data_IF_778656219777
#
_entry.id   IF_778656219777
#
_cell.length_a   1.000
_cell.length_b   1.000
_cell.length_c   1.000
_cell.angle_alpha   90.00
_cell.angle_beta   90.00
_cell.angle_gamma   90.00
#
_symmetry.space_group_name_H-M   'P 1'
#
loop_
_entity.id
_entity.type
_entity.pdbx_description
1 polymer ?
#
# COMPACT_ATOMS: atom_id res chain seq x y z
N UNK A 1 -9.77 -33.28 5.13
CA UNK A 1 -9.44 -32.41 6.14
C UNK A 1 -9.49 -33.44 7.25
N UNK A 2 -8.58 -33.37 7.94
CA UNK A 2 -8.57 -34.23 8.89
C UNK A 2 -9.04 -34.46 10.20
N UNK A 3 -9.54 -35.33 10.56
CA UNK A 3 -10.98 -35.29 11.79
C UNK A 3 -9.88 -34.39 13.06
N UNK A 4 -11.32 -33.79 13.18
CA UNK A 4 -10.87 -33.10 14.89
C UNK A 4 -10.30 -34.34 15.84
N UNK A 5 -9.53 -34.01 16.21
CA UNK A 5 -8.51 -34.69 17.29
C UNK A 5 -9.69 -35.08 18.78
N UNK A 6 -9.98 -36.20 18.95
CA UNK A 6 -11.16 -36.69 19.84
C UNK A 6 -9.71 -37.08 21.00
N UNK A 7 -9.52 -36.00 21.94
CA UNK A 7 -8.59 -36.98 22.79
C UNK A 7 -9.43 -37.91 23.63
N UNK A 8 -8.59 -38.83 23.50
CA UNK A 8 -9.19 -40.32 24.65
C UNK A 8 -9.53 -40.01 25.88
N UNK A 9 -9.54 -38.33 26.39
CA UNK A 9 -9.76 -38.07 27.85
C UNK A 9 -10.46 -36.59 27.53
N UNK A 10 -11.58 -36.12 28.14
CA UNK A 10 -12.28 -34.75 27.74
C UNK A 10 -10.62 -34.39 28.63
N UNK A 11 -10.67 -33.18 28.20
CA UNK A 11 -9.63 -32.04 28.79
C UNK A 11 -10.44 -31.03 29.02
N UNK A 12 -11.33 -30.67 30.66
CA UNK A 12 -11.68 -29.44 30.69
C UNK A 12 -10.93 -28.16 30.76
N UNK A 13 -10.97 -27.37 29.37
CA UNK A 13 -10.84 -26.32 29.48
C UNK A 13 -11.23 -25.18 30.75
N UNK A 14 -12.36 -25.71 31.17
CA UNK A 14 -12.98 -24.62 32.27
C UNK A 14 -13.70 -25.43 32.97
N UNK A 15 -14.28 -25.45 34.05
CA UNK A 15 -15.65 -26.08 34.62
C UNK A 15 -16.70 -25.55 34.20
N UNK A 16 -16.73 -25.50 33.09
CA UNK A 16 -17.85 -24.56 32.37
C UNK A 16 -17.51 -25.88 30.95
N UNK A 17 -18.68 -26.64 31.11
CA UNK A 17 -18.47 -27.85 29.52
C UNK A 17 -18.94 -27.28 28.38
N UNK A 18 -19.51 -26.16 28.39
CA UNK A 18 -20.14 -25.58 26.99
C UNK A 18 -18.88 -25.81 25.80
N UNK A 19 -19.21 -25.95 24.63
CA UNK A 19 -18.59 -26.22 23.40
C UNK A 19 -17.49 -24.57 23.02
N UNK A 20 -16.32 -24.79 22.82
CA UNK A 20 -15.61 -23.60 22.17
C UNK A 20 -15.34 -23.62 20.98
N UNK A 21 -15.15 -22.53 20.41
CA UNK A 21 -14.25 -22.79 19.31
C UNK A 21 -13.26 -21.73 19.24
N UNK A 22 -12.26 -21.92 18.53
CA UNK A 22 -11.07 -21.15 18.32
C UNK A 22 -10.87 -20.31 16.56
N UNK A 23 -11.10 -19.48 16.82
CA UNK A 23 -10.91 -18.95 15.08
C UNK A 23 -9.84 -17.85 15.09
N UNK A 24 -9.17 -17.90 13.93
CA UNK A 24 -7.93 -17.05 13.67
C UNK A 24 -7.96 -16.00 13.07
N UNK A 25 -7.53 -14.82 13.55
CA UNK A 25 -8.12 -13.23 12.54
C UNK A 25 -6.83 -12.47 12.25
N UNK A 26 -6.69 -12.26 11.34
CA UNK A 26 -5.49 -11.21 11.12
C UNK A 26 -6.03 -9.84 10.91
N UNK A 27 -5.13 -9.10 11.73
CA UNK A 27 -5.11 -7.31 11.77
C UNK A 27 -6.45 -6.88 12.58
N UNK A 28 -6.54 -8.09 13.73
CA UNK A 28 -7.23 -7.90 14.62
C UNK A 28 -6.54 -7.08 15.67
N UNK A 29 -6.81 -6.12 16.12
CA UNK A 29 -6.14 -5.25 17.56
C UNK A 29 -7.01 -4.79 18.35
N UNK A 30 -7.26 -5.26 19.70
CA UNK A 30 -7.41 -4.44 20.71
C UNK A 30 -6.92 -3.31 21.48
N UNK A 31 -7.73 -2.25 21.46
CA UNK A 31 -7.23 -1.10 21.69
C UNK A 31 -6.36 -1.10 23.16
N UNK A 32 -5.93 0.07 23.61
CA UNK A 32 -4.99 0.28 25.10
C UNK A 32 -6.37 0.30 25.98
N UNK A 33 -6.68 -0.98 26.55
CA UNK A 33 -7.57 -0.95 28.46
C UNK A 33 -8.83 -1.62 27.39
N UNK A 34 -8.73 -2.16 26.18
CA UNK A 34 -9.97 -3.21 25.99
C UNK A 34 -9.93 -4.09 26.07
N UNK A 35 -11.09 -4.80 26.07
CA UNK A 35 -11.39 -6.51 27.15
C UNK A 35 -11.73 -7.34 25.62
N UNK A 36 -12.08 -8.42 25.71
CA UNK A 36 -12.23 -9.33 24.88
C UNK A 36 -14.29 -8.78 24.16
N UNK A 37 -14.44 -8.44 25.59
CA UNK A 37 -15.99 -7.86 25.22
C UNK A 37 -16.56 -6.12 24.19
N UNK A 38 -14.75 -6.10 23.42
CA UNK A 38 -14.97 -4.71 22.41
C UNK A 38 -15.57 -5.64 21.04
N UNK A 39 -15.15 -7.16 21.39
CA UNK A 39 -15.97 -7.93 20.02
C UNK A 39 -16.96 -8.57 20.11
N UNK A 40 -17.90 -8.37 19.02
CA UNK A 40 -19.25 -9.17 18.82
C UNK A 40 -18.84 -10.07 17.75
N UNK A 41 -19.74 -11.45 18.16
CA UNK A 41 -19.33 -12.57 17.67
C UNK A 41 -21.08 -13.15 17.52
N UNK A 42 -21.28 -13.29 16.21
CA UNK A 42 -21.84 -14.14 15.87
C UNK A 42 -22.16 -15.11 15.19
N UNK A 43 -22.96 -16.50 15.29
CA UNK A 43 -23.01 -17.43 14.05
C UNK A 43 -24.66 -17.30 13.51
N UNK A 44 -24.71 -17.93 12.48
CA UNK A 44 -25.87 -17.70 11.56
C UNK A 44 -26.09 -19.15 10.71
N UNK A 45 -27.05 -20.09 11.38
CA UNK A 45 -27.67 -20.93 10.60
C UNK A 45 -28.34 -21.10 9.07
N UNK A 46 -28.53 -22.56 8.48
CA UNK A 46 -28.93 -22.35 7.50
C UNK A 46 -30.34 -21.75 7.19
N UNK A 47 -31.23 -21.42 8.55
CA UNK A 47 -32.32 -21.15 8.58
C UNK A 47 -32.16 -19.36 8.64
N UNK A 48 -30.86 -18.65 8.47
CA UNK A 48 -31.20 -17.44 8.66
C UNK A 48 -30.93 -16.88 10.47
N UNK A 49 -31.15 -18.22 10.93
CA UNK A 49 -31.26 -17.61 12.51
C UNK A 49 -30.02 -17.18 13.22
N UNK A 50 -29.71 -15.84 13.50
CA UNK A 50 -28.14 -15.66 14.33
C UNK A 50 -28.31 -15.92 15.86
N UNK A 51 -27.29 -16.32 16.29
CA UNK A 51 -26.71 -17.07 17.68
C UNK A 51 -25.57 -15.90 18.22
N UNK A 52 -25.58 -15.14 18.89
CA UNK A 52 -24.49 -14.38 19.69
C UNK A 52 -23.50 -15.13 20.30
N UNK A 53 -22.59 -15.57 20.30
CA UNK A 53 -21.22 -16.39 20.47
C UNK A 53 -20.70 -15.27 21.73
N UNK A 54 -20.06 -15.42 22.88
CA UNK A 54 -19.45 -15.01 23.80
C UNK A 54 -17.93 -15.35 23.44
N UNK A 55 -17.16 -14.40 23.39
CA UNK A 55 -15.62 -14.02 22.94
C UNK A 55 -15.15 -13.96 24.31
N UNK A 56 -14.62 -15.01 25.05
CA UNK A 56 -13.97 -15.14 26.36
C UNK A 56 -12.19 -15.12 26.03
N UNK A 57 -11.84 -15.14 25.04
CA UNK A 57 -10.45 -14.70 25.02
C UNK A 57 -9.81 -13.77 24.03
N UNK A 58 -8.93 -13.56 23.80
CA UNK A 58 -8.15 -12.31 22.70
C UNK A 58 -6.64 -12.92 23.11
N UNK A 59 -5.75 -13.62 21.95
CA UNK A 59 -4.91 -13.36 22.35
C UNK A 59 -3.49 -13.80 20.84
N UNK A 60 -2.80 -13.39 21.34
CA UNK A 60 -1.43 -13.30 20.18
C UNK A 60 -0.99 -14.92 19.63
N UNK A 61 -0.58 -15.72 18.88
CA UNK A 61 -0.03 -16.41 18.50
C UNK A 61 1.96 -16.09 18.47
N UNK A 62 2.55 -16.69 19.56
CA UNK A 62 4.08 -16.74 19.53
C UNK A 62 4.68 -16.49 18.02
N UNK A 63 3.98 -17.57 17.12
CA UNK A 63 5.09 -18.06 16.11
C UNK A 63 4.64 -17.16 14.73
N UNK A 64 3.52 -16.17 14.96
CA UNK A 64 2.64 -15.82 13.99
C UNK A 64 2.07 -14.27 14.59
N UNK A 65 3.00 -13.29 15.26
CA UNK A 65 2.20 -12.15 15.87
C UNK A 65 1.22 -11.70 15.07
N UNK A 66 1.21 -11.64 13.55
CA UNK A 66 -0.12 -10.45 13.21
C UNK A 66 -1.15 -11.57 13.24
N UNK A 67 -1.09 -12.60 13.48
CA UNK A 67 -2.76 -13.66 14.08
C UNK A 67 -3.02 -13.80 14.99
N UNK A 68 -4.10 -13.19 15.34
CA UNK A 68 -5.29 -13.03 16.72
C UNK A 68 -5.61 -14.09 17.05
N UNK A 69 -5.39 -15.08 17.91
CA UNK A 69 -6.78 -16.30 18.07
C UNK A 69 -7.90 -15.51 19.09
N UNK A 70 -8.87 -16.64 18.70
CA UNK A 70 -10.49 -15.90 19.24
C UNK A 70 -10.77 -16.69 19.89
N UNK A 71 -11.22 -17.31 21.35
CA UNK A 71 -11.96 -18.46 22.02
C UNK A 71 -13.47 -17.89 22.03
N UNK A 72 -14.28 -18.15 21.35
CA UNK A 72 -15.84 -18.28 21.29
C UNK A 72 -16.45 -19.27 21.51
N UNK A 73 -17.48 -18.92 22.71
CA UNK A 73 -18.09 -19.78 23.46
C UNK A 73 -19.55 -19.81 22.88
N UNK A 74 -19.95 -21.16 22.87
CA UNK A 74 -21.44 -21.38 21.89
C UNK A 74 -22.39 -21.17 22.78
N UNK A 75 -23.39 -20.77 22.90
CA UNK A 75 -24.59 -20.54 23.62
C UNK A 75 -25.65 -21.86 23.92
N UNK A 76 -25.84 -22.15 25.01
CA UNK A 76 -26.98 -23.67 25.21
C UNK A 76 -27.91 -23.83 24.52
N UNK A 77 -28.55 -22.90 23.46
CA UNK A 77 -29.54 -22.83 22.16
C UNK A 77 -29.51 -23.53 20.96
N UNK A 78 -27.78 -23.22 21.08
CA UNK A 78 -27.30 -23.63 19.82
C UNK A 78 -27.13 -25.40 19.62
N UNK A 79 -28.15 -26.04 19.31
CA UNK A 79 -28.22 -27.67 19.02
C UNK A 79 -27.90 -27.82 17.95
N UNK A 80 -27.80 -28.81 17.81
CA UNK A 80 -27.51 -29.72 16.23
C UNK A 80 -28.34 -29.13 15.04
N UNK A 81 -27.59 -27.93 14.55
CA UNK A 81 -27.86 -26.80 13.47
C UNK A 81 -27.23 -26.91 12.21
N UNK A 82 -26.44 -27.76 11.90
CA UNK A 82 -25.48 -28.04 11.12
C UNK A 82 -24.60 -27.35 10.70
N UNK A 83 -24.12 -27.02 9.65
CA UNK A 83 -23.18 -26.15 9.48
C UNK A 83 -23.60 -24.15 9.62
N UNK A 84 -22.93 -23.48 10.47
CA UNK A 84 -23.18 -22.31 11.16
C UNK A 84 -21.58 -21.35 10.02
N UNK A 85 -22.37 -20.33 9.69
CA UNK A 85 -21.02 -18.93 9.11
C UNK A 85 -21.27 -17.93 10.66
N UNK A 86 -19.77 -18.15 11.04
CA UNK A 86 -19.04 -17.20 12.06
C UNK A 86 -18.52 -16.53 11.77
N UNK A 87 -18.88 -15.10 12.32
CA UNK A 87 -18.35 -13.61 12.38
C UNK A 87 -18.49 -13.24 13.10
N UNK A 88 -16.87 -11.97 13.33
CA UNK A 88 -16.63 -11.22 14.47
C UNK A 88 -17.08 -9.23 13.81
N UNK A 89 -16.99 -8.85 14.67
CA UNK A 89 -16.81 -7.18 14.36
C UNK A 89 -16.55 -6.77 15.72
N UNK A 90 -16.06 -5.45 15.50
CA UNK A 90 -15.24 -4.43 16.36
C UNK A 90 -15.12 -3.16 15.79
N UNK A 91 -15.68 -2.08 16.35
CA UNK A 91 -14.88 -1.18 15.67
C UNK A 91 -16.18 -0.49 14.73
N UNK A 92 -16.90 -1.44 14.81
CA UNK A 92 -17.84 -0.99 13.59
C UNK A 92 -17.75 -1.38 12.01
N UNK A 93 -16.46 -2.35 12.25
CA UNK A 93 -16.00 -3.45 11.08
C UNK A 93 -16.38 -5.12 11.48
N UNK A 94 -16.52 -5.51 10.28
CA UNK A 94 -17.32 -7.28 10.15
C UNK A 94 -15.93 -7.32 9.04
N UNK A 95 -15.92 -8.81 10.64
CA UNK A 95 -14.90 -9.56 9.16
C UNK A 95 -15.35 -10.48 8.34
N UNK A 96 -15.07 -11.12 7.55
CA UNK A 96 -15.57 -12.70 6.67
C UNK A 96 -16.10 -13.56 7.41
N UNK A 97 -16.87 -14.15 7.45
CA UNK A 97 -17.83 -15.27 7.88
C UNK A 97 -16.60 -16.30 7.58
N UNK A 98 -16.14 -17.62 8.76
CA UNK A 98 -16.13 -18.90 8.70
C UNK A 98 -17.53 -20.19 8.73
N UNK A 99 -16.77 -20.76 8.39
CA UNK A 99 -17.99 -21.94 8.50
C UNK A 99 -17.52 -23.01 9.48
N UNK A 100 -18.78 -23.51 10.33
CA UNK A 100 -18.15 -24.29 11.63
C UNK A 100 -19.47 -25.25 11.69
N UNK A 101 -18.97 -27.05 11.58
CA UNK A 101 -20.40 -27.35 11.75
C UNK A 101 -20.37 -27.72 13.40
N UNK A 102 -21.89 -27.58 13.97
CA UNK A 102 -22.41 -27.59 14.81
C UNK A 102 -23.64 -29.15 14.97
N UNK A 103 -22.34 -30.18 15.34
CA UNK A 103 -24.05 -31.20 15.77
C UNK A 103 -23.22 -31.92 14.19
N UNK A 104 -23.56 -31.64 12.95
CA UNK A 104 -23.58 -32.32 11.66
C UNK A 104 -22.90 -31.60 10.98
N UNK A 105 -22.42 -31.93 9.95
CA UNK A 105 -21.74 -31.69 8.58
C UNK A 105 -23.06 -31.22 7.83
N UNK A 106 -23.36 -30.24 6.94
CA UNK A 106 -24.14 -29.43 6.17
C UNK A 106 -25.52 -29.07 6.88
N UNK A 107 -26.03 -28.78 5.60
CA UNK A 107 -27.55 -28.11 6.08
C UNK A 107 -27.34 -26.35 6.42
N UNK A 108 -26.18 -25.73 6.40
CA UNK A 108 -25.74 -24.49 5.93
C UNK A 108 -25.73 -23.55 5.21
N UNK A 109 -26.14 -22.10 5.51
CA UNK A 109 -26.12 -20.67 4.01
C UNK A 109 -24.74 -21.30 3.25
N UNK A 110 -24.65 -20.92 2.31
CA UNK A 110 -23.77 -20.70 1.40
C UNK A 110 -22.49 -20.19 2.11
N UNK A 111 -21.01 -20.59 1.76
CA UNK A 111 -20.23 -19.37 2.22
C UNK A 111 -20.22 -17.87 1.50
N UNK A 112 -19.62 -17.04 2.70
CA UNK A 112 -19.97 -15.75 1.96
C UNK A 112 -18.79 -15.91 0.89
N UNK A 113 -19.58 -15.44 -0.30
CA UNK A 113 -18.78 -15.06 -1.55
C UNK A 113 -17.65 -14.00 -1.06
N UNK A 114 -16.57 -13.75 -0.85
CA UNK A 114 -15.79 -12.89 -0.90
C UNK A 114 -16.27 -11.36 -2.02
N UNK A 115 -16.51 -10.58 -0.94
CA UNK A 115 -17.25 -9.15 -1.97
C UNK A 115 -15.93 -9.39 -3.13
N UNK A 116 -16.12 -8.95 -4.15
CA UNK A 116 -15.52 -9.10 -5.76
C UNK A 116 -14.40 -8.11 -5.29
N UNK A 117 -13.54 -8.42 -5.63
CA UNK A 117 -12.01 -7.82 -5.74
C UNK A 117 -13.02 -6.20 -6.52
N UNK A 118 -12.20 -5.29 -5.73
CA UNK A 118 -12.36 -4.21 -6.05
C UNK A 118 -12.04 -3.77 -7.52
N UNK A 119 -12.97 -3.52 -8.51
CA UNK A 119 -12.49 -3.95 -9.81
C UNK A 119 -11.71 -2.17 -10.19
N UNK A 120 -10.79 -2.06 -10.63
CA UNK A 120 -10.09 -0.55 -11.12
C UNK A 120 -11.64 0.05 -12.12
N UNK A 121 -11.82 1.17 -12.00
CA UNK A 121 -12.22 2.33 -13.04
C UNK A 121 -11.19 2.22 -14.66
N UNK A 122 -11.93 2.15 -15.38
CA UNK A 122 -10.90 2.52 -16.85
C UNK A 122 -10.70 3.89 -16.94
N UNK A 123 -9.93 4.37 -17.45
CA UNK A 123 -8.91 5.89 -18.27
C UNK A 123 -8.15 6.42 -17.09
N UNK A 124 -7.98 7.58 -17.22
CA UNK A 124 -7.31 8.99 -17.12
C UNK A 124 -7.79 8.74 -15.33
N UNK A 125 -6.05 8.94 -14.71
CA UNK A 125 -6.73 8.96 -13.10
C UNK A 125 -8.11 8.27 -12.48
N UNK A 126 -8.23 7.22 -12.83
CA UNK A 126 -9.56 5.71 -12.39
C UNK A 126 -9.14 5.81 -11.20
N UNK A 127 -10.51 5.67 -9.82
CA UNK A 127 -10.33 4.98 -9.04
C UNK A 127 -9.91 3.60 -9.03
N UNK A 128 -9.26 3.09 -8.24
CA UNK A 128 -8.85 1.83 -8.27
C UNK A 128 -9.81 1.33 -7.20
N UNK A 129 -10.87 1.87 -6.29
CA UNK A 129 -12.00 1.30 -5.80
C UNK A 129 -10.89 0.42 -3.74
N UNK A 130 -9.85 0.91 -4.00
CA UNK A 130 -9.27 0.31 -2.65
C UNK A 130 -8.34 -0.97 -3.12
N UNK A 131 -8.34 -1.29 -4.62
CA UNK A 131 -7.17 -2.35 -5.08
C UNK A 131 -6.11 -1.96 -4.57
N UNK A 132 -5.08 -2.70 -3.68
CA UNK A 132 -3.80 -2.43 -3.24
C UNK A 132 -2.67 -2.64 -5.01
N UNK A 133 -2.06 -2.19 -4.84
CA UNK A 133 -0.78 -2.54 -5.73
C UNK A 133 0.63 -3.04 -4.94
N UNK A 134 0.31 -4.55 -5.11
CA UNK A 134 1.45 -5.64 -4.66
C UNK A 134 0.93 -6.22 -3.47
N UNK A 135 1.56 -7.56 -3.28
CA UNK A 135 1.18 -8.23 -2.25
C UNK A 135 1.42 -7.40 -0.69
N UNK A 136 0.21 -7.01 0.26
CA UNK A 136 0.54 -7.11 1.61
C UNK A 136 1.90 -6.86 1.94
N UNK A 137 2.72 -8.23 2.16
CA UNK A 137 4.39 -8.25 2.13
C UNK A 137 5.06 -7.50 1.84
N UNK A 138 4.34 -6.60 0.62
CA UNK A 138 5.70 -5.60 -0.16
C UNK A 138 6.26 -4.43 0.64
N UNK A 139 7.38 -4.37 0.26
CA UNK A 139 7.81 -2.74 1.03
C UNK A 139 7.06 -1.71 1.23
N UNK A 140 6.60 -1.62 -0.03
CA UNK A 140 5.78 -0.27 0.07
C UNK A 140 4.42 -0.66 0.92
N UNK A 141 4.01 -1.57 0.78
CA UNK A 141 2.71 -2.46 1.93
C UNK A 141 2.96 -2.22 3.51
N UNK A 142 4.40 -1.85 4.08
CA UNK A 142 4.59 -2.40 5.23
C UNK A 142 4.34 -1.71 6.01
N UNK A 143 3.64 -1.76 6.92
CA UNK A 143 3.61 -1.03 8.62
C UNK A 143 5.21 -1.23 9.03
N UNK A 144 5.64 0.48 9.58
CA UNK A 144 7.49 0.52 10.34
C UNK A 144 6.49 1.19 11.18
N UNK A 145 5.77 1.54 11.87
CA UNK A 145 5.37 2.33 12.65
C UNK A 145 6.63 2.26 13.84
N UNK A 146 6.30 0.90 13.95
CA UNK A 146 7.55 0.51 15.15
C UNK A 146 8.85 -0.11 14.96
N UNK A 147 8.92 0.30 13.67
CA UNK A 147 10.36 0.00 13.32
C UNK A 147 11.66 0.59 13.53
N UNK A 148 12.57 0.40 14.04
CA UNK A 148 13.88 0.98 14.85
C UNK A 148 14.25 1.97 13.69
N UNK A 149 14.15 2.92 14.33
CA UNK A 149 14.94 4.25 14.37
C UNK A 149 16.56 3.99 13.58
N UNK A 150 17.16 4.48 12.46
CA UNK A 150 18.53 4.45 11.89
C UNK A 150 19.18 4.99 12.85
N UNK A 151 20.38 4.95 13.08
CA UNK A 151 21.21 5.52 14.26
C UNK A 151 21.99 6.77 13.38
N UNK A 152 22.23 6.41 11.87
CA UNK A 152 22.87 8.04 11.41
C UNK A 152 21.52 8.71 10.87
N UNK A 153 20.00 8.61 11.47
CA UNK A 153 19.09 9.06 11.17
C UNK A 153 18.86 10.71 11.60
N UNK A 154 19.60 11.33 12.45
CA UNK A 154 19.97 12.87 12.46
C UNK A 154 20.40 13.62 11.68
N UNK A 155 21.58 12.94 10.89
CA UNK A 155 22.37 12.96 10.17
C UNK A 155 21.95 13.36 8.63
N UNK A 156 21.36 12.10 8.17
CA UNK A 156 20.56 11.84 6.89
C UNK A 156 19.94 12.90 7.06
N UNK A 157 18.55 13.25 7.68
CA UNK A 157 17.74 14.26 8.14
C UNK A 157 18.19 15.50 8.12
N UNK A 158 19.45 15.84 8.44
CA UNK A 158 20.00 17.45 8.13
C UNK A 158 20.13 17.31 7.02
N UNK A 159 20.79 16.49 6.09
CA UNK A 159 21.54 16.64 4.98
C UNK A 159 20.48 16.70 3.96
N UNK A 160 19.57 16.56 4.23
CA UNK A 160 17.72 16.90 3.48
C UNK A 160 17.18 18.16 3.64
N UNK A 161 17.68 18.71 5.03
CA UNK A 161 17.16 20.52 5.44
C UNK A 161 16.21 19.93 6.42
N UNK A 162 16.46 20.05 8.05
CA UNK A 162 15.53 20.36 9.20
C UNK A 162 14.57 21.12 8.81
N UNK A 163 14.87 22.62 8.13
CA UNK A 163 13.72 23.52 8.75
C UNK A 163 13.16 23.26 7.21
N UNK A 164 13.35 22.44 5.99
CA UNK A 164 12.68 22.32 5.02
C UNK A 164 11.22 21.34 5.25
N UNK A 165 10.08 22.43 4.26
CA UNK A 165 8.71 21.97 4.53
C UNK A 165 8.65 20.47 3.80
N UNK A 166 7.61 19.69 3.65
CA UNK A 166 7.46 18.82 3.33
C UNK A 166 6.52 19.78 1.85
N UNK A 167 6.66 19.06 0.65
CA UNK A 167 6.23 19.57 -0.57
C UNK A 167 5.18 18.82 -1.19
N UNK A 168 4.04 18.97 -1.30
CA UNK A 168 3.20 18.12 -1.78
C UNK A 168 3.11 18.58 -3.42
N UNK A 169 3.86 17.72 -4.07
CA UNK A 169 4.24 17.97 -5.66
C UNK A 169 3.04 17.35 -6.69
N UNK A 170 2.14 17.79 -6.25
CA UNK A 170 0.56 17.00 -7.05
C UNK A 170 -0.54 17.88 -6.46
N UNK A 171 -1.48 18.13 -7.03
CA UNK A 171 -2.44 19.11 -7.11
C UNK A 171 -3.38 19.06 -8.18
N UNK A 172 -3.94 20.14 -8.51
CA UNK A 172 -4.97 20.60 -9.74
C UNK A 172 -3.54 21.07 -10.68
N UNK A 173 -3.39 21.82 -10.70
CA UNK A 173 -2.97 22.44 -11.80
C UNK A 173 -1.46 23.42 -11.23
N UNK A 174 -0.47 23.03 -12.54
CA UNK A 174 0.62 24.15 -12.10
C UNK A 174 1.21 24.35 -13.79
N UNK A 175 1.64 25.49 -13.76
CA UNK A 175 2.21 25.91 -15.22
C UNK A 175 1.37 25.83 -16.12
N UNK A 176 -0.11 25.84 -16.19
CA UNK A 176 -1.18 25.58 -16.88
C UNK A 176 -1.27 24.29 -17.53
N UNK A 177 -0.52 22.90 -16.82
CA UNK A 177 -0.38 22.05 -16.95
C UNK A 177 -1.26 21.13 -16.07
N UNK A 178 -1.70 19.76 -15.81
CA UNK A 178 -1.82 19.07 -14.43
C UNK A 178 -0.95 18.84 -13.41
N UNK A 179 -1.28 19.43 -12.59
CA UNK A 179 0.20 18.86 -11.35
C UNK A 179 0.05 17.76 -10.55
N UNK A 180 1.29 16.70 -11.04
CA UNK A 180 1.45 15.72 -10.47
C UNK A 180 2.14 14.21 -11.08
N UNK A 181 2.04 13.32 -11.28
CA UNK A 181 2.38 12.22 -12.47
C UNK A 181 1.59 11.43 -12.24
N UNK A 182 0.92 11.72 -14.22
CA UNK A 182 -0.53 11.42 -14.31
C UNK A 182 -0.68 9.91 -14.49
N UNK A 183 -1.85 8.97 -14.54
CA UNK A 183 -1.42 7.56 -14.60
C UNK A 183 -2.96 7.49 -15.57
N UNK A 184 -3.05 5.95 -16.34
CA UNK A 184 -4.12 5.71 -16.59
C UNK A 184 -4.55 3.93 -16.70
N UNK A 185 -5.53 3.59 -16.26
CA UNK A 185 -5.92 2.58 -16.42
C UNK A 185 -6.58 1.69 -17.46
N UNK A 186 -6.17 0.61 -17.77
CA UNK A 186 -6.48 0.15 -19.24
C UNK A 186 -7.11 -1.35 -19.13
N UNK A 187 -7.75 -1.89 -19.71
CA UNK A 187 -8.30 -3.52 -20.10
C UNK A 187 -7.23 -4.32 -20.68
N UNK A 188 -6.96 -5.74 -20.26
CA UNK A 188 -6.20 -6.30 -20.84
C UNK A 188 -6.47 -6.72 -21.93
N UNK A 189 -7.31 -5.78 -22.87
CA UNK A 189 -7.22 -6.28 -24.12
C UNK A 189 -6.86 -4.99 -25.31
N UNK A 190 -6.50 -3.92 -24.25
CA UNK A 190 -5.51 -2.71 -24.64
C UNK A 190 -4.86 -2.79 -25.48
N UNK A 191 -4.49 -2.43 -27.04
CA UNK A 191 -3.81 -2.88 -27.94
C UNK A 191 -2.14 -2.79 -27.41
N UNK A 192 -1.27 -3.58 -27.20
CA UNK A 192 -0.06 -3.18 -27.58
C UNK A 192 0.21 -2.51 -28.22
N UNK A 193 1.58 -1.18 -28.12
CA UNK A 193 2.24 -0.41 -29.24
C UNK A 193 4.17 -0.77 -28.94
N UNK A 194 4.62 -0.55 -29.94
CA UNK A 194 6.08 -0.74 -29.67
C UNK A 194 6.55 0.51 -28.99
N UNK A 195 7.76 0.35 -28.32
CA UNK A 195 8.31 1.20 -27.96
C UNK A 195 9.93 1.20 -27.68
N UNK A 196 10.47 2.49 -28.28
CA UNK A 196 11.86 2.83 -28.85
C UNK A 196 12.20 3.73 -27.67
N UNK A 197 13.49 2.94 -26.69
CA UNK A 197 14.58 3.37 -25.55
C UNK A 197 15.47 3.91 -26.16
N UNK A 198 15.63 5.41 -26.03
CA UNK A 198 16.59 6.47 -26.48
C UNK A 198 17.68 6.66 -25.33
N UNK A 199 17.86 6.07 -24.33
CA UNK A 199 18.91 6.52 -23.13
C UNK A 199 19.34 5.26 -22.50
N UNK A 200 18.38 4.64 -21.37
CA UNK A 200 18.44 3.29 -20.91
C UNK A 200 17.92 2.15 -20.99
N UNK A 201 18.10 1.63 -22.40
CA UNK A 201 17.19 0.61 -23.21
C UNK A 201 17.60 -1.02 -22.36
N UNK A 202 19.45 -0.79 -22.38
CA UNK A 202 19.79 -1.90 -21.55
C UNK A 202 19.17 -2.34 -20.35
N UNK A 203 18.40 -1.26 -19.51
CA UNK A 203 18.12 -1.55 -18.26
C UNK A 203 16.59 -1.25 -18.36
N UNK A 204 15.97 -1.22 -19.54
CA UNK A 204 14.25 -1.68 -19.75
C UNK A 204 14.05 -2.84 -20.14
N UNK A 205 12.96 -3.00 -19.74
CA UNK A 205 11.64 -4.06 -20.20
C UNK A 205 11.63 -3.60 -21.62
N UNK A 206 11.65 -4.58 -22.32
CA UNK A 206 11.74 -4.54 -23.63
C UNK A 206 9.72 -4.32 -24.37
N UNK A 207 9.30 -3.77 -24.89
CA UNK A 207 8.07 -3.61 -24.75
C UNK A 207 7.34 -4.94 -25.84
N UNK A 208 6.36 -4.92 -26.66
CA UNK A 208 5.47 -3.98 -26.57
C UNK A 208 4.66 -3.66 -25.00
N UNK A 209 3.85 -2.40 -25.32
CA UNK A 209 3.29 -1.54 -24.03
C UNK A 209 1.51 -1.49 -23.98
N UNK A 210 0.51 -1.68 -23.32
CA UNK A 210 -0.79 -1.47 -23.77
C UNK A 210 -0.98 -0.04 -23.62
N UNK A 211 -0.07 0.96 -24.09
CA UNK A 211 -0.26 2.49 -24.21
C UNK A 211 -1.31 2.99 -24.92
N UNK A 212 -2.54 3.31 -24.71
CA UNK A 212 -3.41 4.32 -25.26
C UNK A 212 -2.98 5.38 -26.21
N UNK A 213 -3.26 5.96 -27.32
CA UNK A 213 -2.71 7.05 -27.98
C UNK A 213 -2.43 8.50 -27.27
N UNK A 214 -3.79 8.49 -26.58
CA UNK A 214 -4.35 9.42 -25.63
C UNK A 214 -3.66 9.66 -24.14
N UNK A 215 -2.90 8.06 -23.99
CA UNK A 215 -2.31 8.14 -22.54
C UNK A 215 -1.82 9.60 -22.04
N UNK A 216 -2.24 10.35 -21.00
CA UNK A 216 -2.21 11.27 -20.20
C UNK A 216 -0.03 11.67 -19.21
N UNK A 217 0.08 13.10 -20.01
CA UNK A 217 1.96 12.50 -19.98
C UNK A 217 2.32 13.45 -19.18
N UNK A 218 3.11 13.39 -17.91
CA UNK A 218 3.30 14.45 -16.88
C UNK A 218 3.86 15.41 -17.87
N UNK A 219 2.78 16.88 -17.11
CA UNK A 219 3.59 18.09 -17.22
C UNK A 219 2.92 18.60 -19.06
N UNK A 220 1.86 17.39 -19.33
CA UNK A 220 0.98 17.75 -20.77
C UNK A 220 1.70 17.23 -21.87
N UNK A 221 1.21 17.37 -22.92
CA UNK A 221 1.69 17.03 -24.11
C UNK A 221 3.09 17.77 -24.50
N UNK A 222 3.05 19.12 -24.40
CA UNK A 222 4.04 19.60 -24.50
C UNK A 222 5.42 20.32 -23.25
N UNK A 223 5.93 19.07 -22.67
CA UNK A 223 6.09 19.41 -21.44
C UNK A 223 7.58 19.36 -22.11
N UNK A 224 8.37 19.50 -21.37
CA UNK A 224 9.89 19.64 -21.47
C UNK A 224 10.55 18.90 -20.45
N UNK A 225 10.08 18.81 -18.98
CA UNK A 225 10.39 17.77 -18.04
C UNK A 225 10.37 16.15 -18.38
N UNK A 226 9.76 15.47 -17.19
CA UNK A 226 10.18 14.21 -16.96
C UNK A 226 9.53 12.96 -17.50
N UNK A 227 8.15 13.83 -18.21
CA UNK A 227 6.85 13.34 -18.86
C UNK A 227 6.98 11.84 -18.68
N UNK A 228 6.37 11.01 -17.61
CA UNK A 228 6.52 9.98 -17.44
C UNK A 228 4.71 9.91 -18.02
N UNK A 229 4.80 8.70 -17.82
CA UNK A 229 3.83 8.17 -18.61
C UNK A 229 3.54 6.70 -17.99
N UNK A 230 1.99 6.33 -17.09
CA UNK A 230 1.98 5.23 -16.13
C UNK A 230 1.00 4.49 -16.78
N UNK A 231 0.73 3.16 -16.84
CA UNK A 231 -0.16 2.19 -17.32
C UNK A 231 -0.52 1.28 -16.65
N UNK A 232 -1.67 1.03 -16.14
CA UNK A 232 -2.11 -0.02 -15.32
C UNK A 232 -3.30 -0.59 -15.76
N UNK A 233 -2.67 -1.77 -16.46
CA UNK A 233 -3.43 -3.10 -17.04
C UNK A 233 -4.20 -3.73 -16.19
N UNK A 234 -5.64 -3.48 -15.51
CA UNK A 234 -6.29 -3.93 -14.92
C UNK A 234 -6.20 -5.11 -15.03
N UNK A 235 -6.77 -5.78 -15.85
CA UNK A 235 -6.96 -7.44 -15.77
C UNK A 235 -6.20 -8.01 -15.68
N UNK A 236 -4.68 -8.04 -16.01
CA UNK A 236 -3.57 -8.95 -15.72
C UNK A 236 -2.59 -8.21 -14.23
N UNK A 237 -3.23 -7.26 -14.17
CA UNK A 237 -2.81 -6.56 -12.39
C UNK A 237 -0.96 -6.25 -13.02
N UNK A 238 -0.98 -5.29 -14.15
CA UNK A 238 0.26 -4.77 -14.25
C UNK A 238 0.46 -3.72 -14.35
N UNK A 239 1.48 -3.08 -14.20
CA UNK A 239 1.59 -1.56 -14.27
C UNK A 239 3.23 -1.46 -15.08
N UNK A 240 2.93 -0.62 -16.14
CA UNK A 240 4.05 0.06 -17.03
C UNK A 240 4.58 1.29 -16.48
N UNK A 241 5.84 1.52 -16.70
CA UNK A 241 6.14 2.87 -17.12
C UNK A 241 7.15 3.60 -17.64
N UNK A 242 6.85 4.45 -18.21
CA UNK A 242 8.20 5.33 -19.16
C UNK A 242 8.66 6.39 -18.98
N UNK A 243 9.86 6.64 -18.76
CA UNK A 243 10.08 7.93 -18.61
C UNK A 243 10.75 8.69 -20.08
N UNK A 244 10.46 10.33 -20.06
CA UNK A 244 10.41 10.91 -21.27
C UNK A 244 10.11 10.50 -22.46
N UNK A 245 8.59 9.91 -22.71
CA UNK A 245 7.80 9.85 -23.23
C UNK A 245 7.27 10.45 -24.28
N UNK A 246 7.25 10.12 -25.57
CA UNK A 246 7.12 10.90 -26.47
C UNK A 246 6.34 9.93 -27.73
N UNK A 247 5.26 10.18 -27.88
CA UNK A 247 4.10 9.42 -28.80
C UNK A 247 4.85 9.28 -30.25
N UNK A 248 4.67 8.80 -31.17
CA UNK A 248 5.19 8.94 -32.49
C UNK A 248 4.27 8.37 -33.30
N UNK A 249 4.08 8.72 -34.63
CA UNK A 249 2.92 8.03 -35.30
C UNK A 249 1.47 8.04 -35.19
N UNK A 250 1.33 9.37 -33.94
CA UNK A 250 -0.48 9.77 -33.59
C UNK A 250 -0.65 8.48 -32.50
N UNK A 251 0.01 8.51 -31.63
CA UNK A 251 0.45 7.02 -30.34
C UNK A 251 0.31 5.81 -30.83
N UNK A 252 0.55 5.64 -32.29
CA UNK A 252 0.98 3.61 -32.46
C UNK A 252 1.96 2.99 -32.27
N UNK A 253 3.24 4.26 -31.79
CA UNK A 253 4.04 3.84 -31.15
C UNK A 253 4.71 4.68 -30.44
N UNK A 254 5.80 5.06 -29.44
CA UNK A 254 6.67 5.37 -28.61
C UNK A 254 7.96 5.65 -28.34
N UNK A 255 8.41 6.70 -27.95
CA UNK A 255 9.75 6.53 -27.78
C UNK A 255 9.96 7.18 -26.33
N UNK A 256 10.72 7.10 -25.78
CA UNK A 256 11.03 6.30 -23.91
C UNK A 256 12.58 6.82 -23.60
N UNK A 257 12.96 7.36 -22.81
CA UNK A 257 14.31 7.23 -22.42
C UNK A 257 14.40 5.71 -21.72
N UNK A 258 13.84 5.54 -20.89
CA UNK A 258 13.62 4.10 -20.18
C UNK A 258 12.38 3.20 -20.12
N UNK A 259 11.79 2.76 -19.44
CA UNK A 259 10.57 2.15 -19.35
C UNK A 259 10.93 0.30 -18.55
N UNK A 260 9.77 0.11 -17.92
CA UNK A 260 9.92 -0.71 -16.57
C UNK A 260 8.24 -1.08 -16.98
N UNK A 261 8.29 -3.08 -16.45
CA UNK A 261 7.31 -3.27 -16.23
C UNK A 261 7.47 -4.07 -15.00
N UNK A 262 6.17 -3.64 -14.26
CA UNK A 262 6.29 -4.71 -12.43
C UNK A 262 4.98 -5.52 -12.96
N UNK A 263 4.68 -6.44 -12.72
CA UNK A 263 3.87 -7.31 -11.99
C UNK A 263 3.12 -7.15 -10.27
N UNK A 264 2.01 -6.35 -10.47
CA UNK A 264 1.34 -6.21 -8.95
C UNK A 264 1.14 -7.01 -8.46
N UNK A 265 1.33 -8.54 -8.74
CA UNK A 265 0.87 -9.47 -8.09
C UNK A 265 1.78 -10.19 -7.22
N UNK A 266 3.25 -9.72 -7.58
CA UNK A 266 4.58 -10.58 -7.19
C UNK A 266 5.32 -9.05 -6.38
N UNK A 267 6.21 -9.75 -5.29
CA UNK A 267 7.67 -9.02 -5.38
C UNK A 267 8.80 -9.14 -5.75
N UNK A 268 8.34 -9.72 -6.75
CA UNK A 268 9.83 -9.79 -7.58
C UNK A 268 10.39 -7.97 -7.81
N UNK A 269 11.46 -7.84 -7.98
CA UNK A 269 12.79 -7.04 -7.83
C UNK A 269 12.86 -6.93 -9.18
N UNK A 270 13.09 -5.65 -9.43
CA UNK A 270 13.93 -5.69 -11.35
C UNK A 270 15.51 -6.02 -10.86
N UNK A 271 16.32 -6.61 -11.87
CA UNK A 271 17.88 -7.08 -11.71
C UNK A 271 18.47 -4.96 -11.29
N UNK A 272 19.79 -6.06 -10.28
CA UNK A 272 20.72 -5.40 -9.59
C UNK A 272 21.25 -4.10 -10.50
N UNK A 273 21.07 -2.58 -10.44
CA UNK A 273 21.89 -1.94 -11.11
C UNK A 273 21.01 -1.49 -12.20
N UNK A 274 19.89 -1.92 -12.32
CA UNK A 274 18.81 -1.64 -13.29
C UNK A 274 18.20 -0.14 -13.04
N UNK A 275 17.71 0.86 -13.52
CA UNK A 275 16.68 2.15 -13.38
C UNK A 275 15.66 1.58 -13.91
N UNK A 276 14.60 2.32 -13.89
CA UNK A 276 13.34 2.17 -13.81
C UNK A 276 12.81 3.41 -14.45
N UNK A 277 11.68 3.67 -14.92
CA UNK A 277 11.07 5.06 -15.01
C UNK A 277 11.40 6.23 -13.78
N UNK A 278 11.95 5.55 -12.68
CA UNK A 278 11.91 6.12 -11.63
C UNK A 278 13.89 5.95 -11.41
N UNK A 279 14.54 7.06 -10.93
CA UNK A 279 16.16 6.41 -10.58
C UNK A 279 16.12 5.84 -9.41
N UNK A 280 15.76 5.52 -8.70
CA UNK A 280 15.79 4.27 -7.84
C UNK A 280 15.65 2.75 -8.56
N UNK A 281 15.37 2.40 -9.49
CA UNK A 281 14.81 1.51 -9.91
C UNK A 281 13.55 0.81 -9.54
N UNK A 282 12.47 1.99 -9.14
CA UNK A 282 11.37 1.41 -7.71
C UNK A 282 10.29 1.93 -9.43
N UNK A 283 9.26 1.28 -8.89
CA UNK A 283 7.51 1.75 -9.43
C UNK A 283 7.54 3.23 -9.03
N UNK A 284 6.72 4.05 -9.63
CA UNK A 284 6.42 4.81 -8.94
C UNK A 284 4.94 5.07 -8.78
N UNK A 285 4.12 4.44 -9.28
CA UNK A 285 2.62 4.64 -8.86
C UNK A 285 1.95 4.09 -7.77
N UNK A 286 2.81 3.25 -7.12
CA UNK A 286 2.21 2.67 -5.95
C UNK A 286 3.17 3.79 -4.93
N UNK A 287 3.47 4.45 -4.81
CA UNK A 287 3.87 5.57 -4.15
C UNK A 287 3.65 7.02 -4.14
N UNK A 288 2.13 7.22 -4.89
CA UNK A 288 1.68 8.21 -5.69
C UNK A 288 0.55 8.39 -4.64
N UNK A 289 0.03 9.72 -3.90
CA UNK A 289 -0.91 9.93 -3.28
C UNK A 289 -2.05 10.37 -4.47
N UNK A 290 -3.17 9.50 -4.23
CA UNK A 290 -4.66 9.75 -5.13
C UNK A 290 -5.83 10.07 -4.49
N UNK A 291 -6.21 10.83 -5.35
CA UNK A 291 -7.64 11.61 -4.93
C UNK A 291 -8.36 10.03 -4.57
N UNK A 292 -8.89 8.69 -4.70
CA UNK A 292 -9.37 8.00 -4.37
C UNK A 292 -9.38 7.26 -3.18
N UNK A 293 -7.70 6.97 -2.52
CA UNK A 293 -7.39 6.89 -1.54
C UNK A 293 -7.78 8.38 -0.71
N UNK A 294 -7.63 9.39 -0.74
CA UNK A 294 -7.78 10.34 0.23
C UNK A 294 -9.26 10.46 0.47
N UNK A 295 -10.12 10.89 -0.40
CA UNK A 295 -11.19 11.16 -0.55
C UNK A 295 -12.22 9.73 -0.50
N UNK A 296 -12.25 8.83 -1.31
CA UNK A 296 -13.22 8.05 -1.09
C UNK A 296 -12.92 6.55 -0.19
N UNK A 297 -11.82 6.33 0.11
CA UNK A 297 -11.06 5.00 0.87
C UNK A 297 -10.88 5.78 2.49
N UNK A 298 -10.82 7.28 2.13
CA UNK A 298 -10.55 8.03 3.55
C UNK A 298 -8.69 7.02 4.23
N UNK A 299 -8.13 6.50 3.56
CA UNK A 299 -7.03 5.59 3.93
C UNK A 299 -6.03 5.25 2.84
N UNK A 300 -5.15 5.67 2.93
CA UNK A 300 -3.91 5.29 2.24
C UNK A 300 -2.97 4.30 2.81
N UNK A 301 -2.91 2.80 1.68
CA UNK A 301 -2.22 1.74 2.43
C UNK A 301 -0.58 1.41 1.93
N UNK A 302 0.06 2.34 1.63
CA UNK A 302 1.17 2.33 1.77
C UNK A 302 2.40 3.20 1.69
N UNK A 303 3.28 3.29 1.93
CA UNK A 303 4.90 4.15 1.73
C UNK A 303 4.46 5.28 0.33
N UNK A 304 5.04 6.75 0.92
CA UNK A 304 4.79 8.04 -0.14
C UNK A 304 6.48 7.79 -0.97
N UNK A 305 6.37 8.05 -2.39
CA UNK A 305 7.41 8.41 -3.07
C UNK A 305 7.51 9.73 -2.60
N UNK A 306 9.28 9.84 -2.52
CA UNK A 306 9.35 11.21 -2.33
C UNK A 306 11.03 11.35 -2.54
N UNK A 307 11.36 12.32 -3.21
CA UNK A 307 12.89 13.14 -3.15
C UNK A 307 13.44 13.84 -2.78
N UNK A 308 14.69 13.68 -2.88
CA UNK A 308 15.92 14.63 -2.22
C UNK A 308 16.90 15.33 -2.96
N UNK A 309 17.55 16.25 -2.84
CA UNK A 309 18.32 16.93 -3.95
C UNK A 309 20.00 16.30 -4.10
N UNK A 310 20.31 15.65 -3.04
CA UNK A 310 21.59 14.75 -2.90
C UNK A 310 21.51 13.47 -2.38
N UNK A 311 21.47 12.42 -3.20
CA UNK A 311 21.69 11.29 -2.87
C UNK A 311 23.15 10.79 -2.91
N UNK A 312 23.45 9.76 -2.08
CA UNK A 312 24.59 8.49 -2.08
C UNK A 312 24.45 7.82 -3.69
N UNK A 313 25.92 7.38 -3.63
CA UNK A 313 26.05 6.57 -4.83
C UNK A 313 25.88 5.07 -3.57
N UNK A 314 24.47 4.59 -3.06
CA UNK A 314 24.08 3.63 -2.79
C UNK A 314 23.02 3.51 -2.99
N UNK A 315 22.12 2.47 -2.98
CA UNK A 315 20.73 1.78 -2.44
C UNK A 315 20.61 0.97 -1.80
N UNK A 316 19.31 1.02 -0.65
CA UNK A 316 18.75 -0.26 0.37
C UNK A 316 17.43 -0.74 -0.49
N UNK A 317 17.27 -2.06 -0.88
CA UNK A 317 16.07 -3.02 -1.02
C UNK A 317 14.86 -1.86 -0.42
N UNK A 318 13.98 -1.92 -1.24
CA UNK A 318 13.35 -2.26 -2.64
C UNK A 318 14.35 -1.81 -4.10
N UNK A 319 14.67 -0.29 -3.48
CA UNK A 319 15.56 -0.08 -4.49
C UNK A 319 16.87 -0.98 -5.04
N UNK A 320 16.90 -0.41 -6.47
CA UNK A 320 18.08 -1.22 -7.20
C UNK A 320 18.82 -0.86 -7.90
N UNK A 321 18.70 0.80 -8.08
CA UNK A 321 19.79 1.36 -8.68
C UNK A 321 20.24 3.11 -8.07
N UNK A 322 21.20 3.48 -8.33
CA UNK A 322 21.23 4.86 -7.54
C UNK A 322 21.87 5.85 -8.52
N UNK A 323 21.47 6.96 -8.34
CA UNK A 323 21.98 8.21 -9.70
C UNK A 323 22.63 9.39 -9.03
N UNK A 324 23.69 9.00 -8.32
CA UNK A 324 24.68 9.93 -7.64
C UNK A 324 26.10 9.48 -7.76
N UNK A 325 26.83 10.63 -7.66
CA UNK A 325 28.38 10.39 -7.38
C UNK A 325 28.93 10.50 -5.80
N UNK A 326 27.57 10.89 -5.08
CA UNK A 326 28.32 11.36 -4.04
C UNK A 326 28.38 10.14 -2.77
N UNK A 327 29.59 9.64 -2.42
CA UNK A 327 29.91 9.26 -1.30
C UNK A 327 29.53 9.26 -0.13
N UNK A 328 29.23 10.32 0.69
CA UNK A 328 29.32 10.63 2.59
C UNK A 328 28.31 9.98 2.66
N UNK A 329 28.44 9.07 3.69
CA UNK A 329 27.38 8.36 4.60
C UNK A 329 25.73 8.91 5.16
N UNK A 330 26.39 10.37 5.45
CA UNK A 330 25.48 11.69 5.13
C UNK A 330 24.26 11.88 4.65
N UNK A 331 24.46 11.36 3.64
CA UNK A 331 23.45 11.76 2.50
C UNK A 331 22.83 10.08 2.35
N UNK A 332 21.10 10.75 1.93
CA UNK A 332 20.96 9.13 1.96
C UNK A 332 20.70 8.62 0.79
N UNK A 333 20.66 6.92 0.73
CA UNK A 333 20.86 6.01 0.04
C UNK A 333 19.67 6.17 -0.70
N UNK A 334 19.24 5.86 -2.29
CA UNK A 334 17.71 5.45 -2.70
C UNK A 334 17.42 4.59 -2.40
N UNK A 335 15.96 4.16 -1.83
CA UNK A 335 15.56 3.46 -1.37
C UNK A 335 15.42 3.63 0.36
N UNK A 336 15.99 4.58 0.65
CA UNK A 336 16.04 4.92 2.21
C UNK A 336 14.28 5.34 2.54
N UNK A 337 13.99 4.79 4.01
CA UNK A 337 12.56 4.72 3.82
C UNK A 337 12.88 5.90 5.54
N UNK A 338 12.08 6.77 5.40
CA UNK A 338 11.83 7.77 6.39
C UNK A 338 10.41 7.67 6.93
N UNK A 339 9.83 7.99 8.13
CA UNK A 339 8.61 8.13 8.54
C UNK A 339 8.55 9.50 9.52
N UNK A 340 6.88 9.51 9.30
CA UNK A 340 6.57 10.77 10.38
C UNK A 340 6.56 10.82 12.12
N UNK A 341 7.50 11.08 12.22
CA UNK A 341 7.37 10.67 13.95
C UNK A 341 5.93 10.63 14.54
N UNK A 342 5.71 9.89 15.67
CA UNK A 342 4.47 9.06 16.14
C UNK A 342 4.03 10.45 17.17
N UNK A 343 5.05 11.60 17.97
CA UNK A 343 4.98 12.65 18.82
C UNK A 343 4.50 14.44 17.79
N UNK A 344 4.56 14.02 16.29
CA UNK A 344 3.64 14.59 15.53
C UNK A 344 2.48 14.72 16.00
N UNK A 345 1.90 16.00 16.36
CA UNK A 345 0.40 16.13 16.55
C UNK A 345 -0.11 16.98 14.92
N UNK A 346 -1.10 15.97 14.62
CA UNK A 346 -1.85 15.86 13.24
C UNK A 346 -3.63 16.59 13.13
N UNK A 347 -3.99 16.92 14.72
CA UNK A 347 -5.31 16.83 14.83
C UNK A 347 -5.96 18.24 14.37
N UNK A 348 -4.66 19.18 14.31
CA UNK A 348 -5.05 20.33 13.98
C UNK A 348 -5.49 20.31 12.14
N UNK A 349 -5.07 19.31 11.61
CA UNK A 349 -5.10 19.56 9.80
C UNK A 349 -6.34 19.09 9.78
N UNK A 350 -6.75 19.39 8.19
CA UNK A 350 -8.08 18.52 7.74
C UNK A 350 -8.31 17.03 7.90
N UNK A 351 -9.18 16.59 7.10
CA UNK A 351 -9.30 14.68 7.31
C UNK A 351 -8.96 14.14 6.10
N UNK A 352 -8.62 15.17 5.28
CA UNK A 352 -7.88 15.12 4.21
C UNK A 352 -6.53 15.07 3.89
N UNK A 353 -5.73 15.83 4.64
CA UNK A 353 -4.40 15.84 5.16
C UNK A 353 -4.30 14.81 6.40
N UNK A 354 -4.83 14.50 6.86
CA UNK A 354 -4.86 13.25 8.15
C UNK A 354 -4.35 12.38 7.78
N UNK A 355 -5.89 12.06 6.69
CA UNK A 355 -5.23 10.68 6.07
C UNK A 355 -3.27 10.67 5.72
N UNK A 356 -3.28 11.45 4.54
CA UNK A 356 -2.28 11.30 4.16
C UNK A 356 -1.12 11.48 5.58
N UNK A 357 -0.91 12.07 6.36
CA UNK A 357 -0.37 12.43 7.58
C UNK A 357 -0.04 10.70 8.40
N UNK A 358 -1.00 10.43 8.57
CA UNK A 358 -1.32 8.88 8.94
C UNK A 358 -0.58 7.97 8.20
N UNK A 359 -0.83 8.19 6.80
CA UNK A 359 -0.10 7.29 6.02
C UNK A 359 1.87 7.53 6.45
N UNK A 360 1.84 9.01 6.33
CA UNK A 360 3.30 9.24 6.52
C UNK A 360 3.98 8.22 7.62
N UNK A 361 2.75 8.33 8.94
CA UNK A 361 3.11 7.69 10.14
C UNK A 361 3.37 6.35 10.31
N UNK A 362 2.71 5.64 9.29
CA UNK A 362 2.47 4.38 9.31
C UNK A 362 3.34 3.23 8.60
N UNK A 363 3.32 3.86 7.40
CA UNK A 363 3.52 3.36 6.17
C UNK A 363 5.20 4.43 5.85
N UNK A 364 5.56 5.43 6.17
CA UNK A 364 6.31 6.47 6.07
C UNK A 364 6.09 6.74 4.36
N UNK A 365 7.70 7.17 3.71
CA UNK A 365 7.93 7.27 2.24
C UNK A 365 9.50 6.62 1.82
N UNK A 366 9.41 6.61 0.82
CA UNK A 366 10.68 6.27 0.14
C UNK A 366 11.28 7.06 -0.79
N UNK A 367 12.34 6.98 -0.83
CA UNK A 367 13.67 7.24 -1.73
C UNK A 367 13.30 7.03 -2.90
N UNK A 368 13.22 7.72 -3.80
CA UNK A 368 12.59 7.09 -5.12
C UNK A 368 13.57 7.80 -6.10
N UNK A 369 14.24 9.11 -6.04
CA UNK A 369 14.51 10.05 -7.33
C UNK A 369 15.57 11.22 -6.68
N UNK A 370 16.31 11.52 -7.51
CA UNK A 370 17.14 12.99 -7.09
C UNK A 370 15.79 14.06 -7.52
N UNK A 371 15.88 15.17 -6.57
CA UNK A 371 14.85 16.52 -7.08
C UNK A 371 14.72 17.24 -5.56
N UNK A 372 14.08 18.08 -5.86
CA UNK A 372 13.96 18.72 -4.74
C UNK A 372 13.98 17.98 -3.48
N UNK A 373 14.20 18.67 -2.15
CA UNK A 373 14.06 18.02 -1.04
C UNK A 373 12.70 17.94 -0.20
N UNK A 374 12.19 16.87 0.35
CA UNK A 374 10.88 16.81 1.05
C UNK A 374 9.91 16.73 -0.29
N UNK A 375 9.89 16.58 -1.57
CA UNK A 375 8.60 16.70 -2.67
C UNK A 375 8.27 15.35 -2.23
N UNK A 376 6.85 15.48 -2.05
CA UNK A 376 6.36 14.32 -2.26
C UNK A 376 5.40 14.27 -3.56
N UNK A 377 5.25 12.93 -3.75
CA UNK A 377 4.36 12.97 -5.43
C UNK A 377 3.13 12.31 -5.16
N UNK A 378 2.43 12.64 -5.72
CA UNK A 378 0.98 12.07 -6.00
C UNK A 378 0.50 12.63 -7.73
N UNK A 379 -1.10 11.62 -8.12
CA UNK A 379 -1.23 11.92 -9.17
C UNK A 379 -1.72 13.56 -8.87
N UNK A 380 -2.38 13.81 -10.25
CA UNK A 380 -3.06 15.51 -10.61
C UNK A 380 -4.54 14.64 -10.36
N UNK A 381 -5.52 15.61 -9.62
CA UNK A 381 -6.75 15.64 -10.08
C UNK A 381 -7.44 17.39 -9.72
N UNK A 382 -8.23 17.56 -10.20
CA UNK A 382 -8.68 18.14 -10.73
C UNK A 382 -9.75 18.94 -8.86
N UNK A 383 -10.51 17.82 -8.35
CA UNK A 383 -10.63 17.87 -7.17
C UNK A 383 -10.11 18.14 -6.04
N UNK A 384 -8.83 18.25 -5.83
CA UNK A 384 -7.66 18.52 -5.20
C UNK A 384 -8.08 19.83 -4.69
N UNK A 385 -7.73 20.32 -3.45
CA UNK A 385 -7.84 21.55 -2.96
C UNK A 385 -6.25 21.95 -2.66
N UNK A 386 -5.95 22.51 -3.25
CA UNK A 386 -4.34 23.03 -3.32
C UNK A 386 -3.96 24.06 -1.74
N UNK A 387 -4.95 24.57 -1.28
CA UNK A 387 -4.86 25.21 0.25
C UNK A 387 -4.36 24.28 1.16
N UNK A 388 -5.13 23.22 0.92
CA UNK A 388 -5.21 22.33 1.98
C UNK A 388 -3.73 21.49 1.45
N UNK A 389 -3.61 20.72 0.57
CA UNK A 389 -2.52 20.48 0.40
C UNK A 389 -0.96 21.17 0.86
N UNK A 390 -0.92 22.65 0.39
CA UNK A 390 0.23 23.75 0.88
C UNK A 390 -0.10 23.69 2.40
N UNK A 391 -1.03 23.09 3.22
CA UNK A 391 -0.84 22.84 4.66
C UNK A 391 0.14 21.71 5.15
N UNK A 392 0.52 21.23 4.41
CA UNK A 392 1.43 19.87 4.62
C UNK A 392 3.44 20.68 4.80
N UNK A 393 3.06 21.52 4.41
CA UNK A 393 4.55 22.71 4.02
C UNK A 393 4.49 22.81 5.73
N UNK A 394 4.10 22.81 6.45
CA UNK A 394 4.30 23.17 7.90
C UNK A 394 5.00 21.60 8.68
N UNK A 395 5.03 20.83 8.06
CA UNK A 395 6.13 19.38 8.84
C UNK A 395 7.26 19.81 7.94
N UNK A 396 8.04 19.60 8.62
CA UNK A 396 8.85 20.06 8.42
C UNK A 396 10.31 18.65 8.66
N UNK A 397 11.27 18.49 7.53
CA UNK A 397 12.23 17.53 7.50
C UNK A 397 12.98 17.22 9.22
N UNK A 398 12.95 18.50 10.25
CA UNK A 398 13.08 18.01 11.93
C UNK A 398 11.90 16.45 12.38
N UNK A 399 10.54 16.81 11.88
CA UNK A 399 9.68 16.11 12.37
C UNK A 399 9.20 14.79 11.75
N UNK A 400 10.20 14.50 10.99
CA UNK A 400 10.83 12.97 10.45
C UNK A 400 11.93 12.24 11.06
N UNK A 401 12.31 10.91 11.12
CA UNK A 401 13.05 9.93 11.54
C UNK A 401 13.37 9.10 10.39
N UNK A 402 14.61 8.57 10.33
CA UNK A 402 14.95 7.29 9.18
C UNK A 402 14.60 6.27 9.72
N UNK A 403 14.14 5.43 9.43
CA UNK A 403 14.17 3.55 9.38
C UNK A 403 15.49 3.18 9.26
N UNK A 404 15.36 1.88 10.11
CA UNK A 404 16.98 1.29 10.21
C UNK A 404 16.90 0.81 9.05
N UNK A 405 18.22 1.07 8.31
CA UNK A 405 18.60 0.34 6.70
C UNK A 405 19.68 -0.91 7.07
N UNK A 406 19.14 -2.18 6.77
CA UNK A 406 20.41 -3.00 6.88
C UNK A 406 20.55 -3.33 5.05
N UNK A 407 21.98 -3.82 5.09
CA UNK A 407 22.30 -4.10 3.71
C UNK A 407 22.72 -3.03 2.74
N UNK A 408 23.07 -1.59 2.93
CA UNK A 408 23.15 -0.88 2.21
C UNK A 408 23.99 -1.14 1.23
N UNK A 409 24.12 -1.36 -0.36
CA UNK A 409 24.73 -1.80 -1.35
C UNK A 409 25.08 -0.59 -2.31
N UNK A 410 26.76 -0.60 -2.15
CA UNK A 410 27.44 0.35 -2.35
C UNK A 410 28.53 -0.06 -3.50
N UNK A 411 28.59 0.73 -4.71
CA UNK A 411 29.41 -0.05 -6.35
C UNK A 411 30.47 -1.17 -5.57
#
# INVERSE_FOLDING_TARGET
LAEPFAPNRPVPFSLDNRTRVNLFANNLTLLPGETPTAITATAEDGNHIQYPLTVERVGTIEAATEITSLTLRLPDNLGDVGDVLVGISIHGMASNRVRVGIGHVGGGLPDDVPPPQPTPELGAGASLHGKQPFPADNAWNQDISNSPVDPNSNNLIAGMGLTTGLHPDFGTVWNGAPNGIPYIVVTGTQTPVSITFTAFGSQSDPGPYPVPPDAPIEGGPSSNGDRHVLIIDRDNWKLYEMYRAFPVNNGTSWNADSGAIFDLNSNSLRPAGWTSADAAGLPIFPGLVRYDEVFEQQEIKHAIRFTAQVTRKAYVLPARHWASTNTSVDRPPMGMRVRLKASVNISGYSPAMQVILRALKKYGMILADNGSNWFISGAPDPRWNDDELNTLKSIKGSDFEVVKMDNIVTP
#
